data_IF_000549809527
#
_entry.id   IF_000549809527
#
_cell.length_a   1.000
_cell.length_b   1.000
_cell.length_c   1.000
_cell.angle_alpha   90.00
_cell.angle_beta   90.00
_cell.angle_gamma   90.00
#
_symmetry.space_group_name_H-M   'P 1'
#
loop_
_entity.id
_entity.type
_entity.pdbx_description
1 polymer ?
#
# COMPACT_ATOMS: atom_id res chain seq x y z
N UNK A 1 11.06 2.35 18.31
CA UNK A 1 10.49 2.84 16.74
C UNK A 1 11.36 3.42 16.84
N UNK A 2 11.87 3.63 15.72
CA UNK A 2 12.93 4.93 15.07
C UNK A 2 12.21 6.30 14.39
N UNK A 3 12.82 7.05 14.28
CA UNK A 3 12.30 8.40 13.79
C UNK A 3 13.07 8.65 12.49
N UNK A 4 12.84 7.85 11.23
CA UNK A 4 13.79 7.38 10.16
C UNK A 4 13.72 8.81 9.07
N UNK A 5 15.03 8.78 9.20
CA UNK A 5 15.26 10.52 7.92
C UNK A 5 14.58 10.43 7.13
N UNK A 6 14.06 11.82 6.55
CA UNK A 6 13.34 11.46 4.79
C UNK A 6 14.30 11.13 4.04
N UNK A 7 14.10 10.57 2.99
CA UNK A 7 14.69 9.94 1.78
C UNK A 7 15.51 10.99 1.07
N UNK A 8 16.59 10.96 0.79
CA UNK A 8 17.17 11.98 -0.02
C UNK A 8 16.61 12.23 -1.19
N UNK A 9 16.67 13.51 -1.80
CA UNK A 9 16.41 14.07 -2.85
C UNK A 9 16.94 13.52 -3.82
N UNK A 10 16.36 13.14 -4.95
CA UNK A 10 16.57 12.53 -6.38
C UNK A 10 15.35 11.76 -7.02
N UNK A 11 15.26 11.17 -8.20
CA UNK A 11 14.49 9.88 -8.43
C UNK A 11 14.90 8.60 -7.69
N UNK A 12 13.48 7.55 -7.84
CA UNK A 12 14.18 6.40 -7.16
C UNK A 12 15.54 5.67 -8.02
N UNK A 13 16.31 4.87 -7.11
CA UNK A 13 17.16 4.09 -7.86
C UNK A 13 16.52 2.39 -7.89
N UNK A 14 16.84 1.52 -7.54
CA UNK A 14 16.37 0.15 -7.59
C UNK A 14 15.38 0.43 -6.71
N UNK A 15 14.30 -0.33 -7.48
CA UNK A 15 13.35 -0.83 -6.37
C UNK A 15 13.70 -2.07 -5.48
N UNK A 16 13.61 -2.00 -3.89
CA UNK A 16 13.57 -3.69 -3.36
C UNK A 16 12.19 -3.85 -2.50
N UNK A 17 11.49 -2.81 -2.65
CA UNK A 17 9.96 -2.96 -2.45
C UNK A 17 9.21 -2.42 -2.80
N UNK A 18 7.82 -3.37 -3.17
CA UNK A 18 6.76 -2.98 -4.02
C UNK A 18 5.19 -3.66 -2.98
N UNK A 19 4.12 -2.63 -3.26
CA UNK A 19 3.06 -3.11 -2.49
C UNK A 19 1.94 -2.41 -3.15
N UNK A 20 0.75 -2.70 -3.61
CA UNK A 20 -0.64 -2.64 -3.81
C UNK A 20 -0.80 -1.26 -2.48
N UNK A 21 -1.49 0.21 -3.20
CA UNK A 21 -1.94 1.00 -1.74
C UNK A 21 -3.08 1.67 -2.53
N UNK A 22 -3.50 1.27 -3.28
CA UNK A 22 -5.03 1.58 -4.10
C UNK A 22 -5.82 0.51 -4.83
N UNK A 23 -6.82 0.22 -5.05
CA UNK A 23 -7.13 0.08 -6.83
C UNK A 23 -6.40 0.25 -8.09
N UNK A 24 -5.33 -0.39 -8.46
CA UNK A 24 -4.97 -0.19 -9.75
C UNK A 24 -3.72 0.08 -9.49
N UNK A 25 -3.23 0.42 -8.26
CA UNK A 25 -2.35 1.32 -7.77
C UNK A 25 -0.86 0.78 -6.70
N UNK A 26 0.16 0.69 -7.47
CA UNK A 26 1.40 0.07 -6.91
C UNK A 26 2.25 1.04 -6.53
N UNK A 27 2.49 0.84 -4.93
CA UNK A 27 3.76 2.08 -4.74
C UNK A 27 5.15 1.26 -4.76
N UNK A 28 6.12 1.81 -5.40
CA UNK A 28 7.43 1.22 -5.44
C UNK A 28 8.41 1.99 -4.69
N UNK A 29 9.08 1.51 -3.63
CA UNK A 29 10.30 1.83 -2.85
C UNK A 29 11.55 1.21 -2.86
N UNK A 30 12.66 2.50 -3.13
CA UNK A 30 14.01 1.89 -3.13
C UNK A 30 14.59 1.80 -1.90
N UNK A 31 16.22 1.41 -1.73
CA UNK A 31 16.38 0.93 -0.35
C UNK A 31 16.80 2.23 0.31
N UNK A 32 16.97 2.95 -0.67
CA UNK A 32 17.11 4.69 0.23
C UNK A 32 15.42 5.17 0.52
N UNK A 33 14.63 4.67 0.35
CA UNK A 33 13.07 5.07 1.06
C UNK A 33 12.20 6.20 0.05
N UNK A 34 13.24 6.46 -1.26
CA UNK A 34 12.14 7.04 -2.39
C UNK A 34 11.39 6.36 -3.01
N UNK A 35 10.27 7.05 -3.03
CA UNK A 35 8.84 6.03 -3.84
C UNK A 35 8.82 6.43 -5.26
N UNK A 36 8.19 5.74 -6.04
CA UNK A 36 7.31 6.02 -7.39
C UNK A 36 6.15 5.30 -6.98
N UNK A 37 5.13 5.65 -7.45
CA UNK A 37 3.61 5.49 -8.20
C UNK A 37 3.61 4.53 -9.58
N UNK A 38 2.83 3.96 -9.68
CA UNK A 38 2.34 3.12 -10.95
C UNK A 38 0.78 3.43 -10.53
N UNK A 39 -0.21 3.96 -11.70
CA UNK A 39 -1.28 3.91 -11.63
C UNK A 39 -2.07 3.67 -12.81
N UNK A 40 -3.10 3.06 -12.57
CA UNK A 40 -3.79 2.74 -13.74
C UNK A 40 -2.97 1.85 -14.85
N UNK A 41 -3.22 1.80 -16.55
CA UNK A 41 -2.69 0.60 -17.14
C UNK A 41 -2.83 -0.31 -16.81
N UNK A 42 -2.36 -1.93 -18.00
CA UNK A 42 -2.64 -3.32 -16.85
C UNK A 42 -1.94 -3.76 -15.75
N UNK A 43 -2.55 -4.53 -15.21
CA UNK A 43 -1.78 -5.57 -14.16
C UNK A 43 -0.37 -5.50 -14.43
N UNK A 44 0.17 -6.38 -15.70
CA UNK A 44 1.51 -6.62 -15.89
C UNK A 44 2.31 -5.45 -16.12
N UNK A 45 1.67 -4.31 -16.69
CA UNK A 45 2.77 -3.10 -16.22
C UNK A 45 3.10 -2.44 -14.87
N UNK A 46 2.13 -2.35 -14.30
CA UNK A 46 1.91 -1.64 -12.88
C UNK A 46 2.79 -2.21 -12.00
N UNK A 47 2.73 -3.75 -11.93
CA UNK A 47 3.26 -4.75 -11.31
C UNK A 47 4.77 -5.07 -11.63
N UNK A 48 5.36 -4.47 -12.80
CA UNK A 48 6.44 -4.70 -13.43
C UNK A 48 6.23 -6.59 -14.32
N UNK A 49 5.47 -7.17 -14.19
CA UNK A 49 5.24 -9.05 -14.15
C UNK A 49 4.15 -9.02 -15.11
N UNK A 50 4.89 -8.70 -16.59
CA UNK A 50 4.67 -9.48 -17.80
C UNK A 50 3.87 -10.64 -18.26
N UNK A 51 3.93 -11.39 -17.25
CA UNK A 51 3.62 -13.14 -17.73
C UNK A 51 2.22 -12.75 -16.50
N UNK A 52 2.07 -12.02 -15.40
CA UNK A 52 1.30 -12.61 -14.95
C UNK A 52 1.39 -13.48 -13.55
N UNK A 53 2.48 -13.79 -13.56
CA UNK A 53 3.35 -14.57 -12.54
C UNK A 53 2.64 -14.51 -10.97
N UNK A 54 2.01 -15.89 -10.91
CA UNK A 54 1.36 -15.53 -9.29
C UNK A 54 2.64 -15.31 -7.67
N UNK A 55 1.81 -14.87 -7.12
CA UNK A 55 2.99 -14.92 -5.76
C UNK A 55 2.85 -16.40 -5.46
N UNK A 56 4.47 -16.83 -4.95
CA UNK A 56 4.26 -17.53 -4.20
C UNK A 56 5.92 -17.96 -4.28
N UNK A 57 6.57 -19.08 -3.81
CA UNK A 57 7.85 -18.97 -3.64
C UNK A 57 8.71 -19.45 -4.65
N UNK A 58 8.34 -19.54 -6.17
CA UNK A 58 8.85 -19.54 -7.28
C UNK A 58 9.23 -17.72 -7.67
N UNK A 59 8.16 -17.15 -7.86
CA UNK A 59 8.37 -15.89 -7.49
C UNK A 59 9.27 -14.53 -6.64
N UNK A 60 9.06 -15.11 -5.25
CA UNK A 60 10.07 -14.55 -4.73
C UNK A 60 11.94 -14.95 -5.18
N UNK A 61 11.74 -16.64 -5.17
CA UNK A 61 13.22 -16.75 -5.62
C UNK A 61 13.49 -16.31 -7.33
N UNK A 62 12.79 -15.97 -7.98
CA UNK A 62 12.98 -15.30 -8.75
C UNK A 62 13.00 -13.47 -9.16
N UNK A 63 13.19 -13.04 -8.03
CA UNK A 63 13.26 -11.32 -7.67
C UNK A 63 12.45 -11.05 -7.56
N UNK A 64 11.18 -10.76 -6.95
CA UNK A 64 9.48 -10.43 -6.48
C UNK A 64 10.03 -9.78 -4.84
N UNK A 65 9.22 -8.67 -5.36
CA UNK A 65 9.58 -7.40 -4.25
C UNK A 65 8.06 -6.68 -3.31
N UNK A 66 7.42 -7.63 -3.74
CA UNK A 66 6.07 -7.66 -3.55
C UNK A 66 4.78 -8.02 -4.34
N UNK A 67 3.40 -7.95 -3.96
CA UNK A 67 2.35 -8.51 -3.95
C UNK A 67 1.16 -7.66 -4.18
N UNK A 68 0.25 -7.83 -5.86
CA UNK A 68 -1.09 -6.77 -5.56
C UNK A 68 -2.33 -7.64 -4.85
N UNK A 69 -1.80 -8.74 -4.08
CA UNK A 69 -2.60 -9.49 -3.44
C UNK A 69 -2.63 -10.60 -4.16
N UNK A 70 -2.73 -11.27 -5.60
CA UNK A 70 -2.76 -12.25 -5.97
C UNK A 70 -1.88 -12.32 -6.61
N UNK A 71 -0.70 -11.39 -7.80
CA UNK A 71 0.10 -11.49 -8.65
C UNK A 71 1.94 -11.13 -8.04
N UNK A 72 2.41 -11.56 -8.30
CA UNK A 72 4.38 -10.92 -8.09
C UNK A 72 4.00 -9.62 -8.50
N UNK A 73 4.93 -8.81 -7.77
CA UNK A 73 5.22 -7.34 -8.35
C UNK A 73 6.84 -7.86 -8.30
N UNK A 74 7.87 -7.19 -9.53
CA UNK A 74 8.93 -7.19 -9.51
C UNK A 74 9.34 -5.87 -9.60
N UNK A 75 10.64 -5.73 -9.23
CA UNK A 75 11.39 -4.38 -9.32
C UNK A 75 11.48 -3.49 -10.57
N UNK A 76 12.01 -4.09 -12.19
CA UNK A 76 12.14 -3.91 -13.08
C UNK A 76 11.20 -5.12 -14.23
N UNK A 77 10.76 -4.46 -15.30
CA UNK A 77 10.17 -5.12 -16.25
C UNK A 77 10.83 -6.02 -17.15
N UNK A 78 12.79 -5.88 -17.25
CA UNK A 78 13.42 -6.68 -17.38
C UNK A 78 13.28 -8.06 -15.76
N UNK A 79 13.36 -8.31 -15.52
CA UNK A 79 12.98 -8.82 -14.17
C UNK A 79 12.16 -9.60 -13.85
N UNK A 80 10.75 -8.93 -14.07
CA UNK A 80 9.73 -9.94 -14.47
C UNK A 80 9.57 -10.71 -15.61
N UNK A 81 10.28 -10.25 -16.98
CA UNK A 81 10.17 -11.10 -17.99
C UNK A 81 11.44 -11.84 -17.81
N UNK A 82 13.03 -11.73 -17.41
CA UNK A 82 13.14 -12.97 -16.94
C UNK A 82 12.67 -13.98 -16.00
N UNK A 83 11.85 -13.91 -15.08
CA UNK A 83 11.13 -14.69 -14.04
C UNK A 83 10.39 -15.67 -14.90
N UNK A 84 9.55 -15.09 -16.51
CA UNK A 84 9.16 -16.21 -17.62
C UNK A 84 10.01 -17.07 -18.03
N UNK A 85 11.07 -16.26 -18.03
CA UNK A 85 12.12 -17.19 -18.63
C UNK A 85 12.82 -18.55 -17.38
N UNK A 86 12.73 -17.76 -15.94
CA UNK A 86 13.04 -18.43 -15.10
C UNK A 86 11.86 -20.14 -14.90
N UNK A 87 10.89 -19.63 -14.83
CA UNK A 87 9.71 -20.68 -14.83
C UNK A 87 9.50 -21.54 -15.73
N UNK A 88 10.01 -21.18 -16.97
CA UNK A 88 9.35 -22.12 -18.32
C UNK A 88 10.75 -22.91 -17.87
N UNK A 89 11.89 -22.54 -17.46
CA UNK A 89 13.52 -22.96 -16.97
C UNK A 89 13.44 -24.68 -16.04
N UNK A 90 12.71 -24.63 -14.53
CA UNK A 90 11.97 -24.97 -14.44
C UNK A 90 11.93 -26.42 -14.58
N UNK A 91 12.11 -27.77 -13.78
CA UNK A 91 12.09 -28.89 -13.57
C UNK A 91 10.02 -29.18 -14.42
N UNK A 92 9.48 -28.32 -13.70
CA UNK A 92 8.22 -28.21 -13.94
C UNK A 92 7.76 -28.28 -15.70
N UNK A 93 8.44 -27.74 -16.25
CA UNK A 93 7.89 -26.81 -17.81
C UNK A 93 9.39 -27.51 -18.47
N UNK A 94 10.63 -27.21 -18.50
CA UNK A 94 11.98 -27.56 -19.03
C UNK A 94 11.36 -28.59 -20.66
N UNK A 95 10.88 -29.83 -19.97
CA UNK A 95 10.81 -31.09 -20.36
C UNK A 95 9.30 -31.46 -21.34
N UNK A 96 8.65 -30.04 -21.53
CA UNK A 96 7.14 -30.02 -21.32
C UNK A 96 7.53 -29.88 -22.95
N UNK A 97 6.55 -30.23 -23.86
CA UNK A 97 6.28 -29.25 -25.32
C UNK A 97 6.17 -28.12 -25.42
N UNK A 98 6.31 -27.30 -26.56
CA UNK A 98 5.62 -25.78 -26.30
C UNK A 98 4.21 -25.42 -25.79
N UNK A 99 3.37 -26.52 -26.54
CA UNK A 99 1.86 -26.55 -26.67
C UNK A 99 1.52 -26.96 -24.63
N UNK A 100 2.35 -27.93 -24.78
CA UNK A 100 1.97 -28.51 -23.07
C UNK A 100 2.61 -27.52 -22.12
N UNK A 101 3.56 -26.75 -22.15
CA UNK A 101 3.91 -25.29 -21.17
C UNK A 101 2.62 -24.71 -21.61
N UNK A 102 2.46 -23.83 -22.46
CA UNK A 102 1.35 -23.19 -22.33
C UNK A 102 -0.10 -23.62 -21.74
N UNK A 103 -0.56 -24.93 -21.59
CA UNK A 103 -1.54 -25.27 -21.56
C UNK A 103 -1.27 -25.37 -19.69
N UNK A 104 -0.44 -25.65 -19.09
CA UNK A 104 0.01 -25.74 -18.20
C UNK A 104 0.28 -23.88 -17.52
N UNK A 105 0.86 -23.26 -18.64
CA UNK A 105 0.35 -21.87 -17.75
C UNK A 105 -0.22 -21.06 -17.74
N UNK A 106 -1.24 -21.15 -18.76
CA UNK A 106 -2.38 -20.55 -18.95
C UNK A 106 -3.59 -21.63 -19.07
N UNK A 107 -4.54 -22.15 -17.95
CA UNK A 107 -4.86 -23.43 -18.46
C UNK A 107 -6.66 -23.34 -18.93
N UNK A 108 -6.35 -24.26 -19.41
CA UNK A 108 -8.21 -24.01 -20.28
C UNK A 108 -9.36 -23.75 -19.19
N UNK A 109 -9.21 -24.34 -18.19
CA UNK A 109 -10.13 -23.93 -17.16
C UNK A 109 -10.50 -21.95 -16.85
N UNK A 110 -9.15 -21.72 -17.40
CA UNK A 110 -9.25 -20.17 -16.84
C UNK A 110 -9.40 -19.35 -18.15
N UNK A 111 -8.56 -19.69 -19.27
CA UNK A 111 -7.86 -19.17 -20.56
C UNK A 111 -8.60 -19.87 -22.19
N UNK A 112 -7.89 -19.50 -23.09
CA UNK A 112 -8.57 -20.11 -24.27
C UNK A 112 -6.99 -20.46 -24.34
N UNK A 113 -6.78 -22.19 -24.15
CA UNK A 113 -4.99 -22.02 -24.19
C UNK A 113 -4.50 -22.55 -25.26
N UNK A 114 -5.37 -22.88 -26.37
CA UNK A 114 -5.23 -23.49 -27.64
C UNK A 114 -4.93 -21.73 -28.47
N UNK A 115 -5.73 -21.15 -28.55
CA UNK A 115 -5.27 -19.66 -28.89
C UNK A 115 -3.92 -19.36 -28.31
N UNK A 116 -4.06 -19.18 -26.96
CA UNK A 116 -2.58 -18.60 -26.84
C UNK A 116 -1.17 -19.40 -27.09
N UNK A 117 -1.39 -20.98 -27.27
CA UNK A 117 -0.38 -21.70 -27.93
C UNK A 117 0.07 -21.15 -29.40
N UNK A 118 -1.07 -21.07 -30.04
CA UNK A 118 -1.09 -20.96 -31.67
C UNK A 118 -0.37 -19.44 -31.77
N UNK A 119 -1.12 -18.45 -31.10
CA UNK A 119 -0.57 -16.73 -30.50
C UNK A 119 1.22 -16.87 -30.74
N UNK A 120 1.71 -17.57 -29.87
CA UNK A 120 3.41 -18.14 -29.35
C UNK A 120 3.83 -18.18 -30.89
N UNK A 121 3.50 -19.12 -31.19
CA UNK A 121 3.81 -20.54 -32.73
C UNK A 121 3.56 -19.14 -33.80
N UNK A 122 2.51 -18.51 -33.67
CA UNK A 122 2.89 -17.75 -35.59
C UNK A 122 3.73 -16.42 -35.07
N UNK A 123 3.83 -15.85 -33.92
CA UNK A 123 4.89 -14.63 -33.37
C UNK A 123 6.34 -14.98 -33.18
N UNK A 124 6.44 -16.42 -33.19
CA UNK A 124 8.20 -16.68 -32.69
C UNK A 124 8.45 -17.47 -33.67
N UNK A 125 7.72 -18.50 -34.62
CA UNK A 125 8.22 -19.27 -34.92
C UNK A 125 8.30 -20.64 -34.55
N UNK A 126 8.31 -20.96 -33.33
CA UNK A 126 8.53 -22.12 -32.29
C UNK A 126 7.42 -23.32 -32.81
N UNK A 127 7.61 -24.61 -33.50
CA UNK A 127 6.71 -25.39 -33.36
C UNK A 127 5.96 -26.11 -31.97
N UNK A 128 4.58 -26.40 -31.95
CA UNK A 128 4.11 -26.52 -31.07
C UNK A 128 4.55 -27.30 -30.25
N UNK A 129 5.50 -28.55 -31.52
CA UNK A 129 5.50 -29.91 -30.87
C UNK A 129 7.41 -29.79 -29.94
N UNK A 130 7.60 -28.87 -30.38
CA UNK A 130 9.32 -28.51 -29.87
C UNK A 130 9.10 -28.53 -28.59
N UNK A 131 9.75 -29.32 -27.98
CA UNK A 131 10.40 -29.47 -26.07
C UNK A 131 11.52 -28.41 -25.88
N UNK A 132 10.89 -27.45 -24.42
CA UNK A 132 11.67 -26.49 -24.17
C UNK A 132 13.02 -26.83 -23.94
N UNK A 133 13.18 -27.73 -23.41
CA UNK A 133 14.52 -28.12 -23.48
C UNK A 133 15.65 -28.25 -24.37
N UNK A 134 15.28 -28.53 -25.23
CA UNK A 134 15.84 -28.08 -26.96
C UNK A 134 16.05 -26.78 -27.69
N UNK A 135 15.42 -25.57 -26.78
CA UNK A 135 14.82 -24.44 -27.47
C UNK A 135 16.53 -23.73 -27.01
N UNK A 136 16.63 -22.57 -27.71
CA UNK A 136 18.23 -21.40 -27.34
C UNK A 136 17.62 -20.48 -26.46
N UNK A 137 18.37 -19.66 -25.83
CA UNK A 137 18.08 -18.84 -24.71
C UNK A 137 17.49 -17.62 -25.50
N UNK A 138 17.44 -17.31 -27.23
CA UNK A 138 16.74 -16.36 -27.58
C UNK A 138 15.03 -16.94 -28.11
N UNK A 139 14.65 -18.03 -28.11
CA UNK A 139 13.38 -18.88 -28.25
C UNK A 139 12.87 -18.58 -26.91
N UNK A 140 13.12 -19.01 -25.58
CA UNK A 140 12.64 -18.34 -24.41
C UNK A 140 12.65 -16.76 -24.52
N UNK A 141 13.66 -15.85 -24.74
CA UNK A 141 13.15 -14.29 -24.51
C UNK A 141 11.66 -14.08 -25.77
N UNK A 142 11.79 -14.71 -27.36
CA UNK A 142 10.61 -14.47 -28.28
C UNK A 142 9.30 -15.10 -27.13
N UNK A 143 9.19 -16.00 -26.58
CA UNK A 143 8.29 -16.40 -25.87
C UNK A 143 7.90 -15.41 -24.82
N UNK A 144 8.69 -14.89 -23.73
CA UNK A 144 8.32 -14.00 -22.67
C UNK A 144 7.65 -13.10 -23.48
N UNK A 145 8.59 -11.67 -24.66
CA UNK A 145 7.73 -10.86 -25.29
C UNK A 145 6.78 -11.35 -25.62
N UNK A 146 6.35 -12.43 -26.47
CA UNK A 146 5.10 -12.34 -26.79
C UNK A 146 4.14 -13.04 -25.57
N UNK A 147 4.44 -13.56 -24.48
CA UNK A 147 3.54 -13.58 -23.32
C UNK A 147 2.82 -12.06 -23.03
N UNK A 148 4.10 -11.30 -22.63
CA UNK A 148 3.88 -10.18 -22.57
C UNK A 148 2.62 -9.39 -23.32
N UNK A 149 2.75 -9.30 -24.71
CA UNK A 149 1.52 -9.05 -25.48
C UNK A 149 0.37 -10.22 -25.52
N UNK A 150 0.37 -11.37 -25.14
CA UNK A 150 -0.73 -11.70 -24.37
C UNK A 150 -1.53 -11.00 -23.05
N UNK A 151 -1.01 -10.96 -22.24
CA UNK A 151 -1.07 -10.51 -21.25
C UNK A 151 -1.60 -9.01 -21.01
N UNK A 152 -1.82 -8.28 -22.33
CA UNK A 152 -2.63 -6.86 -22.93
C UNK A 152 -1.65 -6.24 -21.97
N UNK A 153 -0.38 -5.77 -21.99
CA UNK A 153 0.72 -5.18 -21.50
C UNK A 153 0.22 -3.73 -21.87
N UNK A 154 -0.18 -2.75 -20.99
CA UNK A 154 -0.70 -1.27 -21.54
C UNK A 154 -0.30 -0.48 -20.00
N UNK A 155 0.49 0.50 -20.71
CA UNK A 155 0.97 1.81 -19.24
C UNK A 155 0.11 2.62 -19.30
N UNK A 156 0.26 2.78 -17.98
CA UNK A 156 -0.19 3.79 -17.47
C UNK A 156 0.32 4.80 -16.87
N UNK A 157 0.17 5.40 -15.89
CA UNK A 157 0.94 6.88 -15.23
C UNK A 157 2.22 6.29 -14.14
N UNK A 158 3.49 6.55 -14.11
CA UNK A 158 4.15 6.94 -13.74
C UNK A 158 4.17 8.64 -12.42
N UNK A 159 4.35 8.52 -11.62
CA UNK A 159 4.17 9.73 -10.32
C UNK A 159 5.31 9.47 -9.40
N UNK A 160 6.27 10.63 -8.80
CA UNK A 160 6.36 10.16 -7.79
C UNK A 160 5.21 10.33 -6.37
N UNK A 161 5.62 9.59 -5.15
CA UNK A 161 5.32 9.75 -3.79
C UNK A 161 5.34 11.31 -2.98
N UNK A 162 5.12 11.94 -3.66
CA UNK A 162 5.26 12.99 -3.11
C UNK A 162 3.71 14.28 -3.14
N UNK A 163 3.21 15.34 -2.30
CA UNK A 163 2.18 16.05 -2.07
C UNK A 163 2.95 16.65 -3.79
N UNK A 164 1.60 16.98 -3.96
CA UNK A 164 2.04 17.67 -5.60
C UNK A 164 2.09 19.22 -5.06
N UNK A 165 3.46 19.87 -5.73
CA UNK A 165 4.16 21.44 -4.77
C UNK A 165 2.26 22.08 -5.01
N UNK A 166 2.54 22.23 -3.74
CA UNK A 166 1.06 23.58 -3.61
C UNK A 166 1.44 24.20 -4.90
N UNK A 167 -0.23 24.35 -5.31
CA UNK A 167 -0.58 25.24 -6.34
C UNK A 167 -0.54 26.22 -5.77
N UNK A 168 0.60 27.78 -5.86
CA UNK A 168 0.43 29.24 -5.11
C UNK A 168 -0.65 29.65 -6.34
N UNK A 169 -1.46 29.30 -6.30
CA UNK A 169 -2.59 30.00 -6.77
C UNK A 169 -3.82 30.13 -5.41
N UNK A 170 -3.68 31.63 -4.96
CA UNK A 170 -4.59 32.07 -4.35
C UNK A 170 -5.57 32.70 -5.68
N UNK A 171 -7.02 32.48 -5.22
CA UNK A 171 -7.80 32.32 -6.81
C UNK A 171 -7.95 31.15 -7.59
N UNK A 172 -8.62 30.03 -7.03
CA UNK A 172 -9.84 29.43 -7.87
C UNK A 172 -10.68 28.46 -7.63
N UNK A 173 -11.62 28.53 -6.54
CA UNK A 173 -12.24 27.31 -6.37
C UNK A 173 -12.13 26.23 -5.08
N UNK A 174 -11.13 26.37 -4.71
CA UNK A 174 -10.63 25.25 -3.60
C UNK A 174 -11.90 24.97 -3.04
N UNK A 175 -12.65 25.35 -2.69
CA UNK A 175 -13.94 24.90 -1.69
C UNK A 175 -14.98 23.76 -2.14
N UNK A 176 -14.72 23.55 -2.93
CA UNK A 176 -15.74 22.58 -3.78
C UNK A 176 -14.54 20.75 -3.91
N UNK A 177 -13.55 21.08 -4.11
CA UNK A 177 -12.62 20.00 -4.72
C UNK A 177 -12.36 19.08 -2.86
N UNK A 178 -12.10 20.29 -2.34
CA UNK A 178 -11.56 19.70 -0.97
C UNK A 178 -13.11 19.33 -0.04
N UNK A 179 -13.91 19.14 0.32
CA UNK A 179 -15.09 18.95 0.59
C UNK A 179 -15.81 17.70 0.19
N UNK A 180 -15.23 17.16 -1.28
CA UNK A 180 -15.11 15.97 -1.94
C UNK A 180 -14.37 14.85 -1.76
N UNK A 181 -12.86 15.31 -2.23
CA UNK A 181 -11.82 14.36 -1.18
C UNK A 181 -11.85 14.54 0.49
N UNK A 182 -12.19 14.95 1.21
CA UNK A 182 -12.45 14.65 2.44
C UNK A 182 -13.42 13.52 2.59
N UNK A 183 -14.84 13.26 1.61
CA UNK A 183 -15.47 12.63 1.72
C UNK A 183 -14.90 11.08 1.67
N UNK A 184 -13.86 10.74 0.78
CA UNK A 184 -13.24 9.55 0.44
C UNK A 184 -12.20 8.43 1.45
N UNK A 185 -11.82 9.19 2.82
CA UNK A 185 -11.45 8.48 3.32
C UNK A 185 -12.10 8.40 4.85
N UNK A 186 -13.31 9.51 4.76
CA UNK A 186 -14.40 9.17 5.86
C UNK A 186 -15.20 8.14 5.75
N UNK A 187 -15.51 7.80 4.17
CA UNK A 187 -16.40 6.93 3.85
C UNK A 187 -16.38 5.99 4.17
N UNK A 188 -14.70 5.32 4.30
CA UNK A 188 -13.86 4.23 4.27
C UNK A 188 -13.83 3.74 5.74
N UNK A 189 -13.30 4.98 6.65
CA UNK A 189 -13.52 4.89 7.94
C UNK A 189 -14.96 4.59 8.69
N UNK A 190 -15.74 5.32 7.60
CA UNK A 190 -17.35 5.26 8.76
C UNK A 190 -17.74 3.49 8.20
N UNK A 191 -17.04 3.15 7.13
CA UNK A 191 -17.89 2.12 6.58
C UNK A 191 -17.33 1.02 8.18
N UNK A 192 -16.20 0.84 7.73
CA UNK A 192 -15.26 -0.17 8.71
C UNK A 192 -15.91 0.16 10.10
N UNK A 193 -16.62 1.41 10.33
CA UNK A 193 -17.27 1.43 11.84
C UNK A 193 -18.31 0.71 12.25
N UNK A 194 -19.10 0.74 10.98
CA UNK A 194 -20.66 -0.18 10.50
C UNK A 194 -20.37 -1.60 10.58
N UNK A 195 -19.33 -2.09 10.57
CA UNK A 195 -19.05 -3.45 10.36
C UNK A 195 -19.72 -4.60 11.77
N UNK A 196 -20.07 -5.33 11.49
CA UNK A 196 -20.02 -6.04 12.72
C UNK A 196 -19.37 -6.04 14.18
N UNK A 197 -19.63 -6.00 15.16
CA UNK A 197 -18.22 -5.28 16.30
C UNK A 197 -17.21 -6.73 16.22
N UNK A 198 -17.38 -7.81 15.75
CA UNK A 198 -16.62 -9.25 16.32
C UNK A 198 -15.58 -8.36 14.64
N UNK A 199 -16.24 -8.11 13.56
CA UNK A 199 -15.37 -7.76 12.49
C UNK A 199 -14.05 -6.07 12.60
N UNK A 200 -14.75 -5.52 13.40
CA UNK A 200 -14.13 -4.11 13.96
C UNK A 200 -13.28 -4.07 15.00
N UNK A 201 -13.48 -4.77 15.86
CA UNK A 201 -12.62 -5.27 17.16
C UNK A 201 -11.36 -6.29 16.97
N UNK A 202 -10.68 -6.29 17.64
CA UNK A 202 -9.50 -7.26 18.14
C UNK A 202 -10.25 -8.65 18.68
N UNK A 203 -9.23 -9.37 18.56
CA UNK A 203 -10.09 -11.01 18.81
C UNK A 203 -8.97 -11.56 19.83
N UNK A 204 -9.83 -11.86 20.88
CA UNK A 204 -8.77 -12.75 22.07
C UNK A 204 -7.62 -13.66 21.47
N UNK A 205 -6.98 -13.84 22.07
CA UNK A 205 -5.63 -14.93 22.11
C UNK A 205 -6.56 -15.95 22.18
N UNK A 206 -6.11 -17.53 20.89
CA UNK A 206 -4.74 -17.15 20.20
C UNK A 206 -5.04 -16.36 19.03
N UNK A 207 -6.38 -15.96 18.76
CA UNK A 207 -7.36 -15.85 17.59
C UNK A 207 -6.54 -14.44 17.06
N UNK A 208 -6.38 -14.00 15.89
CA UNK A 208 -5.99 -12.91 15.26
C UNK A 208 -7.07 -12.45 14.39
N UNK A 209 -7.56 -11.18 14.45
CA UNK A 209 -8.36 -10.38 13.09
C UNK A 209 -7.40 -10.04 12.27
N UNK A 210 -7.97 -10.75 11.42
CA UNK A 210 -7.33 -10.32 9.81
C UNK A 210 -7.50 -9.29 9.37
N UNK A 211 -8.78 -9.01 9.49
CA UNK A 211 -9.21 -7.17 9.10
C UNK A 211 -7.79 -6.58 9.69
N UNK A 212 -7.47 -6.25 11.15
CA UNK A 212 -7.02 -5.38 11.81
C UNK A 212 -5.52 -5.51 10.96
N UNK A 213 -4.64 -7.12 10.54
CA UNK A 213 -3.35 -6.93 10.33
C UNK A 213 -3.63 -6.80 9.01
N UNK A 214 -4.73 -6.53 8.13
CA UNK A 214 -4.90 -5.78 7.17
C UNK A 214 -4.68 -4.73 7.11
N UNK A 215 -5.25 -3.71 8.15
CA UNK A 215 -4.71 -2.71 8.23
C UNK A 215 -2.62 -2.37 8.37
N UNK A 216 -2.60 -3.39 9.24
CA UNK A 216 -1.10 -3.25 8.94
C UNK A 216 -0.18 -3.54 7.56
N UNK A 217 -0.74 -4.31 6.89
CA UNK A 217 -0.12 -4.73 5.27
C UNK A 217 -0.32 -3.36 4.83
N UNK A 218 -1.62 -2.40 4.65
CA UNK A 218 -1.85 -1.32 3.81
C UNK A 218 -1.21 -0.55 4.23
N UNK A 219 -1.14 0.03 5.80
CA UNK A 219 -0.91 1.01 6.39
C UNK A 219 0.54 1.58 7.02
N UNK A 220 1.55 -0.10 6.98
CA UNK A 220 3.01 -0.47 7.87
C UNK A 220 3.10 -1.38 7.14
N UNK A 221 3.26 -1.51 6.21
CA UNK A 221 3.72 -3.28 5.72
C UNK A 221 5.00 -3.74 6.03
N UNK A 222 5.93 -2.97 6.10
CA UNK A 222 7.29 -3.06 6.77
C UNK A 222 7.62 -3.58 8.57
N UNK A 223 5.98 -3.33 8.96
CA UNK A 223 6.14 -3.40 10.40
C UNK A 223 5.95 -5.02 10.26
N UNK A 224 6.47 -5.95 11.13
CA UNK A 224 6.18 -7.55 11.41
C UNK A 224 5.72 -6.99 13.16
N UNK A 225 4.18 -7.57 12.88
CA UNK A 225 3.16 -7.68 13.66
C UNK A 225 3.37 -8.36 14.83
N UNK A 226 4.64 -7.92 15.61
CA UNK A 226 4.87 -9.01 16.85
C UNK A 226 4.10 -9.04 18.09
N UNK A 227 3.22 -9.61 17.91
CA UNK A 227 2.01 -9.04 18.76
C UNK A 227 0.44 -9.55 18.65
N UNK A 228 0.63 -9.43 17.33
CA UNK A 228 -1.12 -9.61 16.47
C UNK A 228 -1.98 -8.49 16.69
N UNK A 229 -3.01 -8.72 16.50
CA UNK A 229 -4.12 -7.54 16.92
C UNK A 229 -4.15 -6.83 18.29
N UNK A 230 -3.38 -7.26 18.88
CA UNK A 230 -3.12 -6.69 21.09
C UNK A 230 -2.33 -5.21 20.50
N UNK A 231 -1.94 -5.29 19.43
CA UNK A 231 -0.80 -3.83 19.61
C UNK A 231 -1.11 -2.54 18.79
N UNK A 232 -0.71 -1.50 19.18
CA UNK A 232 -1.42 -0.25 19.21
C UNK A 232 -1.41 0.15 17.21
N UNK A 233 -2.92 -0.58 17.31
CA UNK A 233 -3.22 -0.12 15.74
C UNK A 233 -4.17 1.27 15.26
N UNK A 234 -4.24 1.71 15.78
CA UNK A 234 -4.83 3.49 15.70
C UNK A 234 -4.47 4.15 14.45
N UNK A 235 -2.77 3.70 13.95
CA UNK A 235 -2.07 4.73 13.30
C UNK A 235 -2.49 4.07 11.87
N UNK A 236 -1.94 2.10 12.21
CA UNK A 236 -2.34 1.51 11.10
C UNK A 236 -3.51 1.50 10.39
N UNK A 237 -4.91 1.86 10.81
CA UNK A 237 -6.24 2.08 10.57
C UNK A 237 -6.48 3.18 9.98
N UNK A 238 -5.96 4.28 10.53
CA UNK A 238 -5.83 6.11 10.17
C UNK A 238 -5.36 5.56 8.34
N UNK A 239 -3.92 5.07 8.53
CA UNK A 239 -3.09 4.93 7.50
C UNK A 239 -3.80 4.09 5.80
N UNK A 240 -4.70 2.89 6.79
CA UNK A 240 -5.15 2.07 6.05
C UNK A 240 -6.79 3.00 5.27
N UNK A 241 -7.39 3.97 6.22
CA UNK A 241 -8.30 4.98 5.44
C UNK A 241 -7.89 5.52 4.39
N UNK A 242 -6.49 5.93 4.90
CA UNK A 242 -6.08 7.27 3.84
C UNK A 242 -5.64 6.66 2.49
N UNK A 243 -5.25 5.22 2.28
CA UNK A 243 -4.58 4.56 1.53
C UNK A 243 -5.15 3.95 0.28
N UNK A 244 -6.57 3.68 0.74
CA UNK A 244 -7.94 3.35 0.50
C UNK A 244 -8.68 4.02 -0.86
N UNK A 245 -8.48 5.04 0.01
CA UNK A 245 -8.92 6.37 -0.65
C UNK A 245 -8.36 6.81 -1.62
N UNK A 246 -7.06 6.36 -1.45
CA UNK A 246 -6.32 7.18 -2.49
C UNK A 246 -5.10 7.81 -2.44
N UNK A 247 -5.46 8.06 -0.99
CA UNK A 247 -4.36 9.47 -0.35
C UNK A 247 -2.84 8.67 0.03
N UNK A 248 -2.13 9.33 0.39
CA UNK A 248 -1.00 8.94 1.21
C UNK A 248 -0.88 9.14 2.54
N UNK A 249 -0.61 7.52 3.27
CA UNK A 249 -0.43 7.89 4.43
C UNK A 249 0.33 8.30 5.03
N UNK A 250 1.32 7.96 5.94
CA UNK A 250 2.61 7.68 6.74
C UNK A 250 3.28 6.79 6.75
N UNK A 251 2.57 5.67 6.13
CA UNK A 251 3.58 4.44 5.68
C UNK A 251 4.25 3.57 7.47
N UNK A 252 3.56 4.10 8.52
CA UNK A 252 4.43 3.75 9.76
C UNK A 252 3.56 3.51 10.96
N UNK A 253 3.36 2.56 11.77
CA UNK A 253 2.23 2.00 12.31
C UNK A 253 1.99 2.93 13.86
N UNK A 254 2.89 3.91 14.45
CA UNK A 254 3.10 5.17 15.37
C UNK A 254 1.89 6.14 14.97
N UNK A 255 1.04 6.47 16.13
CA UNK A 255 0.75 7.76 15.68
C UNK A 255 1.31 8.68 15.23
N UNK A 256 2.23 9.11 16.19
CA UNK A 256 3.17 10.05 16.05
C UNK A 256 4.44 10.38 14.73
N UNK A 257 4.19 9.33 13.83
CA UNK A 257 4.00 9.85 12.19
C UNK A 257 3.53 10.65 11.53
N UNK A 258 2.41 11.13 11.92
CA UNK A 258 1.65 11.52 11.75
C UNK A 258 1.87 13.44 11.82
N UNK A 259 2.50 13.10 13.39
CA UNK A 259 3.27 14.65 13.98
C UNK A 259 4.61 15.01 13.21
N UNK A 260 5.24 14.17 12.93
CA UNK A 260 6.42 14.15 11.87
C UNK A 260 6.52 14.68 10.86
N UNK A 261 5.23 14.32 10.35
CA UNK A 261 4.94 14.47 9.02
C UNK A 261 5.93 15.24 7.72
N UNK A 262 6.90 14.24 7.51
CA UNK A 262 8.34 13.68 7.19
C UNK A 262 8.26 14.06 5.55
N UNK A 263 7.35 13.76 5.00
CA UNK A 263 6.87 13.43 3.37
C UNK A 263 5.76 15.02 3.04
N UNK A 264 5.81 15.42 4.34
CA UNK A 264 5.14 16.67 4.12
C UNK A 264 3.28 16.78 3.28
N UNK A 265 2.99 15.65 3.39
CA UNK A 265 2.04 14.72 2.98
C UNK A 265 0.45 15.87 3.58
N UNK A 266 0.52 16.18 4.79
CA UNK A 266 -0.47 16.67 5.04
C UNK A 266 -0.36 18.40 5.26
N UNK A 267 -1.46 19.09 5.07
CA UNK A 267 -1.42 20.40 5.39
C UNK A 267 -1.65 20.55 6.59
N UNK A 268 -1.31 21.21 7.61
CA UNK A 268 -1.22 21.52 9.41
C UNK A 268 -2.26 22.28 8.82
N UNK A 269 -3.41 22.05 10.16
CA UNK A 269 -4.33 22.86 10.35
C UNK A 269 -3.91 23.72 11.69
N UNK A 270 -4.94 25.10 11.88
CA UNK A 270 -4.41 25.97 13.49
C UNK A 270 -5.44 25.02 14.11
N UNK A 271 -6.41 24.26 13.77
CA UNK A 271 -7.59 23.58 14.94
C UNK A 271 -8.03 22.10 14.41
N UNK A 272 -9.33 21.94 15.13
CA UNK A 272 -9.76 20.85 14.34
C UNK A 272 -10.97 21.08 13.13
N UNK A 273 -11.06 20.44 11.81
CA UNK A 273 -12.20 20.26 11.07
C UNK A 273 -12.86 19.17 10.45
N UNK A 274 -13.57 18.54 10.27
CA UNK A 274 -14.50 17.41 9.96
C UNK A 274 -13.67 17.00 8.94
N UNK A 275 -13.22 15.54 9.16
CA UNK A 275 -12.33 14.69 8.38
C UNK A 275 -10.90 14.86 8.99
N UNK A 276 -10.44 16.20 9.39
CA UNK A 276 -8.88 16.23 9.60
C UNK A 276 -8.33 15.35 10.35
N UNK A 277 -7.30 14.47 10.42
CA UNK A 277 -6.47 14.01 11.15
C UNK A 277 -6.13 14.70 12.61
N UNK A 278 -6.40 14.18 13.86
CA UNK A 278 -5.95 14.46 14.80
C UNK A 278 -4.78 13.89 15.60
N UNK A 279 -4.01 14.48 16.02
CA UNK A 279 -2.99 13.68 16.24
C UNK A 279 -2.29 14.02 17.84
N UNK A 280 -2.84 13.16 18.82
CA UNK A 280 -2.93 12.95 20.29
C UNK A 280 -1.68 12.47 21.18
N UNK A 281 -0.84 12.78 21.66
CA UNK A 281 0.49 12.76 22.07
C UNK A 281 -0.08 12.25 23.97
N UNK A 282 0.69 11.73 24.34
CA UNK A 282 1.03 11.44 26.01
C UNK A 282 2.02 11.51 26.82
N UNK A 283 2.22 11.82 27.59
CA UNK A 283 3.55 12.36 28.69
C UNK A 283 4.21 10.65 28.73
N UNK A 284 5.53 11.32 28.51
CA UNK A 284 6.22 12.24 28.67
C UNK A 284 6.80 13.67 27.59
N UNK A 285 5.94 14.86 27.97
CA UNK A 285 6.33 15.81 27.06
C UNK A 285 7.87 16.38 27.09
N UNK A 286 8.64 15.78 27.84
CA UNK A 286 10.08 16.49 27.89
C UNK A 286 10.78 16.51 26.97
N UNK A 287 10.65 15.69 25.88
CA UNK A 287 11.02 15.20 23.92
C UNK A 287 10.55 15.92 23.02
N UNK A 288 10.73 17.51 23.23
CA UNK A 288 10.42 17.81 21.50
C UNK A 288 9.86 17.25 20.59
N UNK A 289 10.97 16.93 19.89
CA UNK A 289 10.79 15.79 18.67
C UNK A 289 9.93 14.80 19.08
N UNK A 290 9.65 14.39 20.01
CA UNK A 290 8.86 13.06 20.51
C UNK A 290 9.24 12.12 19.56
N UNK A 291 10.64 11.74 19.85
CA UNK A 291 11.57 10.75 19.21
C UNK A 291 11.06 8.98 20.23
N UNK A 292 10.26 9.11 21.12
CA UNK A 292 9.81 8.06 22.37
C UNK A 292 8.43 8.38 22.36
N UNK A 293 8.12 7.27 23.05
CA UNK A 293 6.47 7.60 23.71
C UNK A 293 5.32 7.35 22.73
N UNK A 294 3.85 7.34 23.76
CA UNK A 294 2.96 6.66 22.88
C UNK A 294 2.03 7.84 22.12
N UNK A 295 0.91 7.49 21.81
CA UNK A 295 0.11 8.47 21.64
C UNK A 295 -0.96 8.15 20.69
N UNK A 296 -1.88 8.78 20.31
CA UNK A 296 -3.10 8.35 19.54
C UNK A 296 -3.82 8.81 18.06
N UNK A 297 -4.58 8.13 17.40
CA UNK A 297 -4.48 9.08 16.06
C UNK A 297 -5.80 8.93 15.60
N UNK A 298 -6.82 9.49 14.91
CA UNK A 298 -7.93 9.38 14.33
C UNK A 298 -8.58 10.78 14.08
N UNK A 299 -9.55 10.24 13.03
CA UNK A 299 -10.47 11.41 12.13
C UNK A 299 -11.64 12.04 13.11
N UNK A 300 -11.28 13.81 12.98
CA UNK A 300 -11.93 14.67 13.66
C UNK A 300 -13.59 14.16 13.10
N UNK A 301 -14.17 13.79 14.23
CA UNK A 301 -16.07 14.19 13.89
C UNK A 301 -17.06 15.08 14.34
N UNK A 302 -16.29 15.72 15.29
CA UNK A 302 -16.95 16.90 16.41
C UNK A 302 -15.84 17.58 17.18
N UNK A 303 -16.21 18.74 17.35
CA UNK A 303 -15.08 18.95 18.75
C UNK A 303 -16.14 20.47 19.23
N UNK A 304 -15.64 20.56 20.65
CA UNK A 304 -15.88 22.00 21.78
C UNK A 304 -14.53 22.41 21.87
N UNK A 305 -14.53 23.47 22.57
CA UNK A 305 -13.29 24.28 23.32
C UNK A 305 -12.75 23.54 24.37
N UNK A 306 -13.32 22.63 24.85
CA UNK A 306 -12.22 21.70 25.64
C UNK A 306 -12.56 19.91 24.91
N UNK A 307 -12.85 19.46 24.46
CA UNK A 307 -12.73 17.77 23.82
C UNK A 307 -12.85 18.03 22.16
N UNK A 308 -12.43 16.89 21.73
CA UNK A 308 -12.57 16.34 20.42
C UNK A 308 -12.82 15.14 20.24
N UNK A 309 -14.12 14.85 19.44
CA UNK A 309 -14.51 13.79 19.08
C UNK A 309 -13.84 12.99 17.73
N UNK A 310 -13.58 11.86 17.78
CA UNK A 310 -12.76 11.11 17.17
C UNK A 310 -13.20 9.78 16.54
N UNK A 311 -12.95 9.31 14.95
CA UNK A 311 -13.64 8.16 14.31
C UNK A 311 -12.32 7.56 14.58
N UNK A 312 -11.86 6.48 14.72
CA UNK A 312 -10.70 5.91 14.94
C UNK A 312 -10.53 4.36 15.37
N UNK A 313 -9.72 3.71 15.01
CA UNK A 313 -8.73 2.48 15.44
C UNK A 313 -8.57 2.18 16.67
N UNK A 314 -8.69 1.14 17.31
CA UNK A 314 -7.78 0.95 18.77
C UNK A 314 -8.66 1.78 19.84
N UNK A 315 -9.84 2.37 19.78
CA UNK A 315 -10.84 2.77 20.66
C UNK A 315 -11.39 2.25 21.51
N UNK A 316 -10.77 1.62 22.46
CA UNK A 316 -11.21 0.28 23.41
C UNK A 316 -11.25 -1.14 22.59
N UNK A 317 -10.09 -1.11 21.73
CA UNK A 317 -9.71 -2.42 20.85
C UNK A 317 -10.73 -2.43 19.99
N UNK A 318 -11.57 -1.69 19.23
CA UNK A 318 -12.57 -1.28 18.37
C UNK A 318 -12.49 -0.22 17.43
N UNK A 319 -13.09 -0.17 16.42
CA UNK A 319 -13.12 1.28 15.31
C UNK A 319 -14.61 1.69 15.56
N UNK A 320 -14.29 2.57 16.55
CA UNK A 320 -15.57 3.51 17.01
C UNK A 320 -15.15 5.31 16.58
N UNK A 321 -16.64 5.90 17.35
CA UNK A 321 -16.03 7.48 17.81
C UNK A 321 -15.62 7.35 19.08
N UNK A 322 -14.88 8.18 20.00
CA UNK A 322 -14.79 8.09 20.95
C UNK A 322 -14.11 9.81 21.02
N UNK A 323 -14.79 10.54 22.08
CA UNK A 323 -14.34 12.06 22.91
C UNK A 323 -13.37 11.89 23.60
N UNK A 324 -12.14 12.89 23.57
CA UNK A 324 -10.67 13.11 23.91
C UNK A 324 -11.24 14.49 24.61
N UNK A 325 -10.38 14.41 25.96
CA UNK A 325 -9.83 16.05 26.05
C UNK A 325 -8.87 16.87 24.61
N UNK A 326 -9.20 17.81 24.87
CA UNK A 326 -8.07 18.37 24.16
C UNK A 326 -6.57 18.65 24.77
N UNK A 327 -6.60 18.48 26.48
CA UNK A 327 -5.64 19.12 27.19
C UNK A 327 -5.95 18.14 28.49
N UNK A 328 -5.43 17.27 29.20
CA UNK A 328 -5.52 16.40 29.82
C UNK A 328 -4.55 16.86 31.20
N UNK A 329 -4.91 16.51 32.63
CA UNK A 329 -4.15 16.90 33.18
C UNK A 329 -4.24 16.23 34.49
N UNK A 330 -3.36 15.58 35.27
CA UNK A 330 -3.85 15.08 36.35
C UNK A 330 -3.85 15.64 37.27
N UNK A 331 -4.26 15.63 39.13
CA UNK A 331 -4.80 16.30 40.15
C UNK A 331 -3.55 17.22 40.60
N UNK A 332 -2.40 16.96 40.23
CA UNK A 332 -1.53 18.00 40.18
C UNK A 332 -1.27 18.94 39.39
N UNK A 333 -1.53 19.01 38.30
CA UNK A 333 -1.71 19.77 37.24
C UNK A 333 -1.01 19.25 36.00
N UNK A 334 -0.80 18.63 36.04
CA UNK A 334 1.26 17.79 35.25
C UNK A 334 -0.04 17.47 34.14
N UNK A 335 0.59 17.74 33.11
CA UNK A 335 -0.18 17.31 31.74
C UNK A 335 -0.33 16.01 31.31
N UNK A 336 -1.05 14.96 31.24
CA UNK A 336 -1.14 13.80 30.62
C UNK A 336 -0.98 13.82 29.32
N UNK A 337 -2.08 14.03 28.86
CA UNK A 337 -1.91 14.20 27.37
C UNK A 337 -2.47 15.33 26.56
N UNK A 338 -2.31 15.60 25.39
CA UNK A 338 -2.96 17.00 24.31
C UNK A 338 -2.88 16.24 23.04
N UNK A 339 -3.94 17.31 22.13
CA UNK A 339 -3.45 17.33 20.21
C UNK A 339 -2.98 18.08 20.45
N UNK A 340 -1.73 17.47 19.54
CA UNK A 340 -0.08 18.21 19.30
C UNK A 340 -0.68 18.97 17.65
N UNK A 341 -1.11 18.28 16.54
CA UNK A 341 -1.76 18.27 15.74
C UNK A 341 -2.72 18.19 15.23
N UNK A 342 -3.49 18.87 14.05
CA UNK A 342 -4.68 18.74 13.43
C UNK A 342 -3.88 18.72 11.74
N UNK A 343 -4.75 17.97 10.91
CA UNK A 343 -3.85 18.02 9.41
C UNK A 343 -4.49 17.53 8.36
N UNK A 344 -4.66 18.20 7.25
CA UNK A 344 -5.48 17.44 6.40
C UNK A 344 -4.67 17.07 5.25
N UNK A 345 -4.90 15.74 4.76
CA UNK A 345 -4.32 15.20 3.49
C UNK A 345 -4.67 16.26 2.55
N UNK A 346 -3.17 16.54 1.36
CA UNK A 346 -2.85 17.35 0.41
C UNK A 346 -3.79 16.38 -0.86
N UNK A 347 -4.78 16.77 -1.43
CA UNK A 347 -5.47 16.75 -2.48
C UNK A 347 -4.67 16.65 -3.52
N UNK A 348 -5.02 15.56 -4.88
CA UNK A 348 -3.96 16.06 -5.49
C UNK A 348 -4.96 16.04 -6.68
#
# INVERSE_FOLDING_TARGET
MDDPDAPPAGAPGEFVHARMIAPKTILYTDASGRDQIREGGSRSWRDCNAGNIRKGDFSINAGAIGDDGSFAIFPSEELGKAAIIALLKTSAYIKLTLKAAIFRYAPPSENNSDAYAKFIHEHTGIPLAAVLADLKAEDFRKIARTIQVIEGWKPGIIRANAPPAPLMNESIGVASSAASATQDWMAIARREAALPARERSEWPDPDENPRILYYFKIGAPWFEVAGGDEVDWCAAFVNFCLVTSGHMGTDHPGARSFYWNKKKQFHVLAGPQPGAIAVRRYAPFSDLKWATGTGHVGFVVSWTSSAVTLLGGNQGNTVCERTFPRLEKNSAGTKQSEFVAFLMPVIV
#
